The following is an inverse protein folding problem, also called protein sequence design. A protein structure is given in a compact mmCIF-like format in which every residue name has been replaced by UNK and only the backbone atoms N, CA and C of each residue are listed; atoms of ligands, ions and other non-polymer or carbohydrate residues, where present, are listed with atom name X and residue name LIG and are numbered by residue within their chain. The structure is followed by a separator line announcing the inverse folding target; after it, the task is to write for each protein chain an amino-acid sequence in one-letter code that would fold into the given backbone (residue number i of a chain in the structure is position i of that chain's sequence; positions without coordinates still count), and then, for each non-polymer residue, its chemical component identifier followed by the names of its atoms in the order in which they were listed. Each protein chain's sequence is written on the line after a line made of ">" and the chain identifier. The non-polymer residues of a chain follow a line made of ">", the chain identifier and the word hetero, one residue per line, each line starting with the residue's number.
data_IF_943025914103
#
_entry.id   IF_943025914103
#
_cell.length_a   1.000
_cell.length_b   1.000
_cell.length_c   1.000
_cell.angle_alpha   90.00
_cell.angle_beta   90.00
_cell.angle_gamma   90.00
#
_symmetry.space_group_name_H-M   'P 1'
#
loop_
_entity.id
_entity.type
_entity.pdbx_description
1 polymer ?
#
# COMPACT_ATOMS: atom_id res chain seq x y z
N UNK A 1 -38.64 1.64 29.76
CA UNK A 1 -37.28 -0.05 29.40
C UNK A 1 -36.53 0.71 29.13
N UNK A 2 -35.53 0.85 30.03
CA UNK A 2 -34.02 2.16 30.11
C UNK A 2 -33.01 1.07 29.11
N UNK A 3 -32.43 1.83 28.23
CA UNK A 3 -31.29 1.25 27.47
C UNK A 3 -30.26 1.78 28.48
N UNK A 4 -29.00 0.98 29.25
CA UNK A 4 -27.57 1.27 29.71
C UNK A 4 -26.71 0.91 28.78
N UNK A 5 -25.75 2.24 28.40
CA UNK A 5 -25.29 1.50 27.47
C UNK A 5 -23.79 1.70 28.59
N UNK A 6 -22.81 0.56 28.57
CA UNK A 6 -21.70 0.66 29.32
C UNK A 6 -20.32 1.46 28.10
N UNK A 7 -20.62 2.95 28.23
CA UNK A 7 -19.60 3.09 27.14
C UNK A 7 -18.24 2.94 27.83
N UNK A 8 -17.07 3.62 27.10
CA UNK A 8 -15.52 3.67 27.90
C UNK A 8 -15.94 5.00 29.01
N UNK A 9 -15.55 4.80 30.14
CA UNK A 9 -15.26 6.32 31.02
C UNK A 9 -14.76 7.66 29.84
N UNK A 10 -15.80 8.59 30.08
CA UNK A 10 -15.52 9.89 29.23
C UNK A 10 -15.62 9.68 27.87
N UNK A 11 -16.34 9.03 27.43
CA UNK A 11 -16.87 9.25 25.89
C UNK A 11 -18.06 9.46 25.59
N UNK A 12 -18.29 10.85 24.88
CA UNK A 12 -19.35 11.56 24.16
C UNK A 12 -20.11 10.90 23.56
N UNK A 13 -21.38 10.78 23.53
CA UNK A 13 -22.19 10.25 21.78
C UNK A 13 -21.76 11.40 21.09
N UNK A 14 -21.72 10.69 19.84
CA UNK A 14 -21.47 11.28 18.80
C UNK A 14 -19.64 11.83 18.31
N UNK A 15 -19.05 11.68 19.47
CA UNK A 15 -17.11 12.06 19.53
C UNK A 15 -16.75 10.66 19.30
N UNK A 16 -15.87 10.76 17.94
CA UNK A 16 -14.53 9.93 17.63
C UNK A 16 -13.70 10.56 18.28
N UNK A 17 -13.00 10.41 19.96
CA UNK A 17 -11.37 10.74 20.31
C UNK A 17 -10.87 9.65 19.32
N UNK A 18 -9.93 10.11 18.70
CA UNK A 18 -8.45 10.03 17.85
C UNK A 18 -8.01 8.49 18.98
N UNK A 19 -6.74 7.82 18.31
CA UNK A 19 -6.32 7.00 19.30
C UNK A 19 -5.83 7.51 20.82
N UNK A 20 -5.70 6.44 21.75
CA UNK A 20 -5.68 4.86 21.35
C UNK A 20 -6.83 4.21 21.82
N UNK A 21 -7.49 4.01 20.66
CA UNK A 21 -7.98 2.56 20.42
C UNK A 21 -7.09 1.77 20.63
N UNK A 22 -7.27 0.35 21.42
CA UNK A 22 -6.32 -0.22 21.94
C UNK A 22 -6.09 -1.28 20.34
N UNK A 23 -4.84 -0.94 20.04
CA UNK A 23 -3.99 -1.05 18.56
C UNK A 23 -4.28 -2.56 18.31
N UNK A 24 -4.73 -3.43 19.48
CA UNK A 24 -5.10 -4.93 19.05
C UNK A 24 -6.13 -5.73 18.33
N UNK A 25 -6.14 -6.66 17.63
CA UNK A 25 -7.19 -7.23 17.22
C UNK A 25 -8.06 -8.11 18.20
N UNK A 26 -7.44 -8.04 19.67
CA UNK A 26 -8.22 -8.04 20.85
C UNK A 26 -8.99 -7.38 21.22
N UNK A 27 -9.20 -6.30 20.47
CA UNK A 27 -10.43 -5.43 21.61
C UNK A 27 -11.77 -5.58 20.84
N UNK A 28 -11.70 -6.33 19.25
CA UNK A 28 -13.05 -6.42 19.10
C UNK A 28 -13.96 -7.22 20.22
N UNK A 29 -15.01 -6.87 20.51
CA UNK A 29 -16.54 -7.46 21.33
C UNK A 29 -16.57 -8.86 20.58
N UNK A 30 -17.42 -9.79 21.61
CA UNK A 30 -17.44 -10.92 20.77
C UNK A 30 -18.95 -11.02 19.65
N UNK A 31 -19.40 -9.89 19.16
CA UNK A 31 -20.18 -10.01 18.40
C UNK A 31 -19.61 -9.11 17.06
N UNK A 32 -18.19 -8.43 17.39
CA UNK A 32 -17.27 -8.02 16.09
C UNK A 32 -16.45 -9.38 15.50
N UNK A 33 -16.35 -9.77 16.65
CA UNK A 33 -15.29 -11.30 16.36
C UNK A 33 -15.86 -12.30 15.29
N UNK A 34 -16.88 -12.21 15.78
CA UNK A 34 -18.08 -13.06 15.48
C UNK A 34 -18.59 -13.26 13.86
N UNK A 35 -18.48 -11.24 13.91
CA UNK A 35 -19.18 -10.60 12.62
C UNK A 35 -18.28 -10.61 11.64
N UNK A 36 -16.67 -10.46 12.21
CA UNK A 36 -15.29 -10.55 11.10
C UNK A 36 -15.33 -12.17 10.68
N UNK A 37 -15.50 -12.71 11.85
CA UNK A 37 -15.11 -14.24 11.31
C UNK A 37 -16.40 -14.92 9.97
N UNK A 38 -17.57 -14.27 10.30
CA UNK A 38 -18.61 -14.78 9.56
C UNK A 38 -19.00 -13.74 7.86
N UNK A 39 -18.04 -12.51 7.68
CA UNK A 39 -17.58 -12.48 6.91
C UNK A 39 -16.65 -12.75 5.88
N UNK A 40 -15.29 -13.48 6.94
CA UNK A 40 -14.00 -13.66 6.09
C UNK A 40 -14.39 -14.98 5.40
N UNK A 41 -13.76 -14.64 4.10
CA UNK A 41 -14.52 -15.97 3.49
C UNK A 41 -13.41 -17.03 3.24
N UNK A 42 -12.00 -16.95 3.83
CA UNK A 42 -10.90 -17.98 4.13
C UNK A 42 -9.88 -16.95 5.35
N UNK A 43 -8.76 -17.99 5.42
CA UNK A 43 -7.87 -17.99 6.29
C UNK A 43 -6.94 -17.15 5.56
N UNK A 44 -6.80 -15.61 5.76
CA UNK A 44 -6.02 -14.69 4.50
C UNK A 44 -5.89 -14.79 3.74
N UNK A 45 -7.42 -14.28 3.03
CA UNK A 45 -7.92 -14.05 1.87
C UNK A 45 -7.40 -12.40 1.69
N UNK A 46 -6.84 -12.14 0.51
CA UNK A 46 -6.86 -10.20 -0.05
C UNK A 46 -8.50 -9.95 0.27
N UNK A 47 -9.52 -10.62 -0.08
CA UNK A 47 -10.54 -10.19 0.38
C UNK A 47 -11.09 -10.13 1.52
N UNK A 48 -10.23 -10.24 2.88
CA UNK A 48 -10.58 -9.86 3.94
C UNK A 48 -9.67 -8.65 4.42
N UNK A 49 -8.30 -8.72 3.25
CA UNK A 49 -7.59 -7.64 3.52
C UNK A 49 -8.08 -6.01 3.48
N UNK A 50 -9.16 -6.19 2.29
CA UNK A 50 -10.16 -5.48 1.21
C UNK A 50 -11.37 -4.57 2.62
N UNK A 51 -11.40 -5.25 3.33
CA UNK A 51 -12.94 -5.49 4.21
C UNK A 51 -12.06 -5.06 5.83
N UNK A 52 -10.58 -5.38 6.18
CA UNK A 52 -10.30 -5.22 7.89
C UNK A 52 -8.88 -4.54 7.65
N UNK A 53 -8.66 -3.97 8.52
CA UNK A 53 -7.87 -3.25 8.64
C UNK A 53 -6.64 -4.41 9.41
N UNK A 54 -5.37 -4.50 9.16
CA UNK A 54 -4.28 -5.48 9.63
C UNK A 54 -3.60 -4.18 10.70
N UNK A 55 -3.19 -4.83 11.73
CA UNK A 55 -2.03 -4.21 12.58
C UNK A 55 -0.83 -5.33 12.65
N UNK A 56 0.31 -4.49 12.30
CA UNK A 56 1.70 -5.60 12.70
C UNK A 56 2.46 -4.97 13.61
N UNK A 57 2.88 -6.04 14.57
CA UNK A 57 3.41 -6.11 15.73
C UNK A 57 4.89 -5.71 15.74
N UNK A 58 5.42 -4.94 16.49
CA UNK A 58 6.56 -4.16 16.12
C UNK A 58 7.86 -5.17 16.35
N UNK A 59 7.53 -6.15 17.22
CA UNK A 59 8.27 -7.40 17.83
C UNK A 59 7.92 -8.39 16.79
N UNK A 60 7.57 -8.78 15.97
CA UNK A 60 6.63 -10.16 15.38
C UNK A 60 7.38 -9.51 13.69
N UNK A 61 7.16 -8.49 13.33
CA UNK A 61 6.90 -8.22 11.40
C UNK A 61 8.19 -7.39 11.18
N UNK A 62 8.79 -7.69 10.24
CA UNK A 62 10.05 -7.45 9.09
C UNK A 62 9.25 -6.70 7.90
N UNK A 63 9.39 -5.80 7.76
CA UNK A 63 8.85 -4.81 6.33
C UNK A 63 10.27 -5.19 5.20
N UNK A 64 10.05 -5.86 4.10
CA UNK A 64 11.20 -6.26 3.18
C UNK A 64 10.63 -5.29 2.08
N UNK A 65 11.72 -4.94 1.43
CA UNK A 65 11.55 -4.81 0.17
C UNK A 65 12.77 -5.13 -0.98
N UNK A 66 12.61 -4.76 -2.12
CA UNK A 66 13.17 -5.07 -3.30
C UNK A 66 13.81 -3.82 -3.77
N UNK A 67 15.04 -3.72 -4.11
CA UNK A 67 15.23 -2.60 -4.82
C UNK A 67 16.74 -2.41 -5.45
N UNK A 68 16.92 -1.55 -6.54
CA UNK A 68 18.39 -1.48 -7.06
C UNK A 68 18.72 -0.48 -6.40
N UNK A 69 18.43 0.44 -5.87
CA UNK A 69 19.23 1.10 -4.55
C UNK A 69 18.84 0.87 -3.63
N UNK A 70 20.01 0.79 -3.03
CA UNK A 70 20.24 0.42 -1.16
C UNK A 70 19.67 1.28 -0.27
N UNK A 71 19.58 2.32 -0.67
CA UNK A 71 19.01 3.10 0.57
C UNK A 71 17.55 3.59 0.02
N UNK A 72 16.87 2.52 -0.62
CA UNK A 72 15.12 2.85 -0.55
C UNK A 72 13.94 3.28 -0.01
N UNK A 73 14.57 2.76 1.34
CA UNK A 73 13.84 3.34 2.82
C UNK A 73 14.32 4.66 3.20
N UNK A 74 15.79 5.06 2.72
CA UNK A 74 16.04 6.23 3.83
C UNK A 74 15.66 7.73 3.10
N UNK A 75 15.40 8.83 3.33
CA UNK A 75 15.10 9.88 3.57
C UNK A 75 13.97 10.02 2.45
N UNK A 76 12.79 8.73 2.37
CA UNK A 76 11.76 8.73 1.13
C UNK A 76 10.86 9.22 2.60
N UNK A 77 9.69 9.44 1.41
CA UNK A 77 8.14 9.96 2.29
C UNK A 77 7.57 8.56 2.13
N UNK A 78 7.44 7.39 1.69
CA UNK A 78 6.92 6.29 1.68
C UNK A 78 7.58 5.03 0.64
N UNK A 79 7.35 3.88 1.27
CA UNK A 79 7.60 2.29 0.10
C UNK A 79 7.11 1.77 0.55
N UNK A 80 6.98 0.65 -0.58
CA UNK A 80 5.98 -0.56 -0.78
C UNK A 80 7.04 -1.72 -0.09
N UNK A 81 6.15 -2.66 0.88
CA UNK A 81 6.90 -2.96 1.54
C UNK A 81 6.02 -4.57 1.61
N UNK A 82 6.44 -5.88 1.77
CA UNK A 82 6.05 -7.10 2.38
C UNK A 82 6.35 -7.36 4.05
N UNK A 83 5.43 -7.92 4.62
CA UNK A 83 5.61 -8.39 5.92
C UNK A 83 5.49 -9.80 5.97
N UNK A 84 4.44 -10.28 4.70
CA UNK A 84 4.39 -12.01 4.75
C UNK A 84 5.49 -12.67 4.14
N UNK A 85 5.91 -13.85 4.55
CA UNK A 85 6.87 -14.72 4.40
C UNK A 85 6.66 -15.36 2.80
N UNK A 86 5.57 -15.27 2.64
CA UNK A 86 5.03 -15.77 1.27
C UNK A 86 5.27 -14.65 0.25
N UNK A 87 4.62 -14.07 0.45
CA UNK A 87 5.17 -12.80 -0.60
C UNK A 87 6.33 -12.09 -0.78
N UNK A 88 7.40 -12.21 0.31
CA UNK A 88 8.76 -11.96 -0.42
C UNK A 88 9.50 -13.18 -1.34
N UNK A 89 8.93 -14.41 -1.10
CA UNK A 89 9.31 -15.47 -1.68
C UNK A 89 8.80 -14.92 -3.45
N UNK A 90 7.71 -14.73 -3.04
CA UNK A 90 7.21 -14.09 -4.75
C UNK A 90 7.74 -12.92 -5.03
N UNK A 91 7.73 -12.26 -4.55
CA UNK A 91 8.65 -11.07 -4.85
C UNK A 91 9.87 -11.81 -5.43
N UNK A 92 10.83 -12.18 -4.78
CA UNK A 92 11.95 -12.42 -4.65
C UNK A 92 12.16 -13.03 -6.57
N UNK A 93 11.21 -14.30 -6.26
CA UNK A 93 11.06 -15.10 -7.79
C UNK A 93 10.77 -14.22 -8.98
N UNK A 94 9.87 -13.20 -8.80
CA UNK A 94 9.46 -12.83 -10.07
C UNK A 94 10.49 -11.48 -10.45
N UNK A 95 10.98 -10.60 -9.31
CA UNK A 95 11.04 -9.32 -9.51
C UNK A 95 12.77 -9.09 -9.80
N UNK A 96 13.25 -10.41 -8.75
CA UNK A 96 14.79 -10.30 -8.61
C UNK A 96 15.52 -10.57 -9.65
N UNK A 97 15.21 -9.80 -10.77
CA UNK A 97 16.45 -10.30 -12.15
C UNK A 97 17.80 -9.40 -11.85
N UNK A 98 18.93 -10.18 -12.02
CA UNK A 98 20.25 -9.10 -12.57
C UNK A 98 19.76 -7.85 -13.84
N UNK A 99 20.47 -7.22 -13.24
CA UNK A 99 20.36 -6.19 -14.23
C UNK A 99 22.00 -5.66 -14.74
N UNK A 100 22.31 -5.15 -16.01
CA UNK A 100 23.59 -4.70 -16.11
C UNK A 100 23.61 -3.54 -15.64
N UNK A 101 25.04 -2.97 -14.75
CA UNK A 101 25.16 -1.82 -14.46
C UNK A 101 26.96 -1.84 -14.27
N UNK A 102 27.31 -0.51 -15.16
CA UNK A 102 28.47 -0.25 -14.84
C UNK A 102 29.25 -0.60 -13.48
N UNK A 103 30.70 -1.38 -13.74
CA UNK A 103 31.50 -1.30 -12.29
C UNK A 103 32.63 -0.65 -12.65
N UNK A 104 32.87 -0.15 -11.73
CA UNK A 104 33.80 1.53 -11.43
C UNK A 104 35.23 0.23 -10.46
N UNK A 105 36.53 0.91 -10.37
CA UNK A 105 37.60 0.80 -9.81
C UNK A 105 37.72 2.06 -8.72
N UNK A 106 38.61 1.66 -7.74
CA UNK A 106 38.89 2.35 -6.62
C UNK A 106 38.56 3.80 -6.88
N UNK A 107 39.42 4.19 -7.91
CA UNK A 107 39.54 5.48 -8.64
C UNK A 107 37.98 5.91 -9.47
N UNK A 108 37.32 5.17 -9.42
CA UNK A 108 35.99 5.93 -10.23
C UNK A 108 36.30 5.66 -11.56
N UNK A 109 36.98 4.97 -12.29
CA UNK A 109 36.92 4.73 -13.64
C UNK A 109 36.34 3.58 -13.75
N UNK A 110 35.69 3.35 -14.83
CA UNK A 110 34.73 2.82 -15.45
C UNK A 110 35.65 1.63 -16.30
N UNK A 111 35.35 -0.09 -15.62
CA UNK A 111 36.18 -1.27 -15.96
C UNK A 111 35.58 -1.87 -16.45
N UNK A 112 34.17 -1.56 -16.68
CA UNK A 112 32.82 -2.91 -17.03
C UNK A 112 31.79 -3.04 -17.22
N UNK A 113 31.20 -4.09 -17.28
CA UNK A 113 29.79 -4.01 -16.80
C UNK A 113 29.54 -5.23 -16.07
N UNK A 114 28.44 -4.99 -15.12
CA UNK A 114 28.23 -6.23 -14.21
C UNK A 114 26.91 -6.41 -14.13
N UNK A 115 26.66 -8.09 -13.97
CA UNK A 115 25.34 -8.17 -13.70
C UNK A 115 24.50 -8.47 -12.66
N UNK A 116 23.88 -7.88 -11.81
CA UNK A 116 23.82 -6.90 -10.50
C UNK A 116 22.16 -7.55 -9.92
N UNK A 117 22.10 -8.21 -8.86
CA UNK A 117 20.67 -8.43 -8.29
C UNK A 117 20.21 -7.38 -7.62
N UNK A 118 19.09 -7.37 -7.14
CA UNK A 118 18.24 -6.13 -6.42
C UNK A 118 19.41 -6.19 -5.01
N UNK A 119 19.18 -5.19 -3.86
CA UNK A 119 18.96 -5.35 -2.83
C UNK A 119 17.64 -6.03 -1.97
N UNK A 120 18.62 -6.77 -1.29
CA UNK A 120 16.85 -6.88 0.44
C UNK A 120 17.05 -5.85 1.42
N UNK A 121 16.19 -5.41 1.41
CA UNK A 121 16.27 -4.30 2.60
C UNK A 121 14.94 -4.34 3.79
N UNK A 122 15.35 -4.58 4.80
CA UNK A 122 14.80 -5.25 5.98
C UNK A 122 14.67 -4.26 6.55
N UNK A 123 13.25 -3.80 7.07
CA UNK A 123 13.08 -2.63 8.02
C UNK A 123 12.41 -3.68 9.56
N UNK A 124 12.47 -2.95 10.56
CA UNK A 124 11.84 -3.41 11.73
C UNK A 124 11.15 -1.75 12.17
N UNK A 125 9.90 -2.25 12.89
CA UNK A 125 8.89 -1.49 13.48
C UNK A 125 9.43 -0.60 15.07
N UNK A 126 9.29 0.64 15.08
CA UNK A 126 9.48 0.74 16.87
C UNK A 126 8.40 0.91 17.52
N UNK A 127 6.76 0.90 16.98
CA UNK A 127 5.52 0.15 17.60
C UNK A 127 4.80 -0.28 16.76
N UNK A 128 3.37 -1.15 17.71
CA UNK A 128 2.71 -1.81 16.82
C UNK A 128 2.46 -0.81 15.44
N UNK A 129 1.81 -1.15 14.15
CA UNK A 129 1.41 -0.48 12.99
C UNK A 129 0.48 -0.76 12.15
N UNK A 130 -0.56 0.51 12.47
CA UNK A 130 -1.97 0.26 12.03
C UNK A 130 -1.97 0.22 10.25
N UNK A 131 -2.14 -0.96 9.58
CA UNK A 131 -2.58 -0.83 8.21
C UNK A 131 -4.03 -0.40 7.69
N UNK A 132 -4.16 0.29 6.78
CA UNK A 132 -5.45 0.71 6.32
C UNK A 132 -6.10 -0.59 5.21
N UNK A 133 -7.50 -1.28 6.03
CA UNK A 133 -7.73 -2.18 4.50
C UNK A 133 -8.14 -0.60 3.39
N UNK A 134 -8.41 -1.66 1.98
CA UNK A 134 -9.22 -0.82 1.13
C UNK A 134 -10.01 0.15 1.60
N UNK A 135 -10.94 -0.15 1.92
CA UNK A 135 -12.31 0.04 2.63
C UNK A 135 -12.19 1.29 3.44
N UNK A 136 -11.01 0.91 4.27
CA UNK A 136 -10.46 2.25 5.46
C UNK A 136 -9.95 3.30 4.79
N UNK A 137 -9.02 2.91 3.20
CA UNK A 137 -8.57 4.18 3.12
C UNK A 137 -9.39 4.71 1.87
N UNK A 138 -10.23 4.19 1.32
CA UNK A 138 -11.20 4.81 0.26
C UNK A 138 -11.78 5.52 1.57
N UNK A 139 -12.40 4.87 2.82
CA UNK A 139 -13.29 5.81 3.36
C UNK A 139 -12.03 7.81 3.67
N UNK A 140 -11.16 7.33 4.10
CA UNK A 140 -10.14 8.53 4.34
C UNK A 140 -10.01 9.26 2.65
N UNK A 141 -10.04 8.84 1.98
CA UNK A 141 -10.08 9.43 0.56
C UNK A 141 -11.09 10.15 0.09
N UNK A 142 -12.31 9.25 0.38
CA UNK A 142 -13.51 9.91 0.22
C UNK A 142 -14.26 11.37 1.08
N UNK A 143 -13.39 11.26 2.26
CA UNK A 143 -13.30 11.96 3.35
C UNK A 143 -12.59 13.62 3.06
N UNK A 144 -11.26 13.29 2.36
CA UNK A 144 -10.19 14.41 1.98
C UNK A 144 -11.12 14.71 0.66
N UNK A 145 -11.16 14.23 -0.18
CA UNK A 145 -12.04 14.48 -1.75
C UNK A 145 -12.88 15.19 -1.30
N UNK A 146 -14.11 15.23 -0.51
CA UNK A 146 -15.45 16.12 -0.18
C UNK A 146 -14.93 17.75 0.49
N UNK A 147 -13.96 17.65 1.03
CA UNK A 147 -12.85 18.65 1.93
C UNK A 147 -11.98 19.39 1.23
N UNK A 148 -10.97 18.75 0.61
CA UNK A 148 -9.99 19.27 0.19
C UNK A 148 -10.17 20.23 -1.59
N UNK A 149 -10.17 21.35 -1.80
CA UNK A 149 -10.98 21.44 -2.84
C UNK A 149 -10.06 21.38 -4.88
N UNK A 150 -8.32 21.55 -3.84
CA UNK A 150 -7.47 20.51 -5.11
C UNK A 150 -7.40 19.35 -5.11
N UNK A 151 -7.57 18.79 -3.77
CA UNK A 151 -7.28 17.43 -3.92
C UNK A 151 -8.77 16.87 -4.66
N UNK A 152 -10.15 17.50 -4.72
CA UNK A 152 -11.01 17.16 -5.62
C UNK A 152 -10.06 17.37 -7.04
N UNK A 153 -10.19 18.36 -7.55
CA UNK A 153 -9.68 19.02 -8.57
C UNK A 153 -8.74 18.07 -8.98
N UNK A 154 -7.63 17.94 -8.68
CA UNK A 154 -6.20 16.82 -8.83
C UNK A 154 -7.20 14.96 -9.01
N UNK A 155 -8.58 14.99 -8.46
CA UNK A 155 -9.41 13.63 -8.36
C UNK A 155 -10.12 13.67 -9.56
N UNK A 156 -10.79 14.87 -10.12
CA UNK A 156 -11.81 14.83 -11.06
C UNK A 156 -10.79 14.94 -12.39
N UNK A 157 -9.74 15.91 -12.35
CA UNK A 157 -8.74 15.91 -13.65
C UNK A 157 -8.10 14.89 -14.03
N UNK A 158 -8.55 14.40 -15.21
CA UNK A 158 -7.93 13.30 -16.05
C UNK A 158 -6.95 13.39 -16.29
N UNK A 159 -6.32 14.86 -16.67
CA UNK A 159 -5.04 14.97 -17.22
C UNK A 159 -4.08 15.74 -16.11
N UNK A 160 -4.15 15.35 -14.46
CA UNK A 160 -3.54 15.66 -13.74
C UNK A 160 -3.97 13.81 -13.69
N UNK A 161 -4.32 13.70 -13.08
CA UNK A 161 -4.54 11.97 -12.54
C UNK A 161 -4.35 10.61 -13.23
N UNK A 162 -4.50 10.73 -14.65
CA UNK A 162 -4.77 9.47 -15.76
C UNK A 162 -3.59 9.71 -16.32
N UNK A 163 -2.45 11.08 -16.38
CA UNK A 163 -1.89 11.23 -17.46
C UNK A 163 -0.33 10.36 -16.86
N UNK A 164 -0.22 9.39 -15.48
CA UNK A 164 0.73 9.63 -15.13
C UNK A 164 1.14 7.31 -15.82
N UNK A 165 0.07 7.27 -16.49
CA UNK A 165 -0.05 5.37 -16.53
C UNK A 165 0.41 5.73 -17.97
N UNK A 166 1.45 4.43 -17.78
CA UNK A 166 2.43 3.91 -19.26
C UNK A 166 1.38 3.41 -20.78
N UNK A 167 1.92 3.51 -21.56
CA UNK A 167 1.30 3.38 -23.13
C UNK A 167 0.28 2.67 -23.05
N UNK A 168 0.20 1.03 -22.53
CA UNK A 168 -0.74 0.27 -22.52
C UNK A 168 -1.67 0.28 -21.71
N UNK A 169 -2.16 1.60 -20.68
CA UNK A 169 -3.18 1.58 -19.62
C UNK A 169 -4.45 0.89 -19.56
N UNK A 170 -4.72 1.18 -21.36
CA UNK A 170 -6.33 0.74 -20.92
C UNK A 170 -6.63 -0.67 -21.54
N UNK A 171 -5.15 -1.33 -21.71
CA UNK A 171 -5.67 -2.95 -20.81
C UNK A 171 -5.81 -3.24 -19.18
N UNK A 172 -5.47 -2.29 -18.59
CA UNK A 172 -5.32 -2.59 -17.34
C UNK A 172 -7.25 -2.24 -16.89
N UNK A 173 -7.77 -3.24 -16.25
CA UNK A 173 -9.15 -2.98 -16.14
C UNK A 173 -9.66 -1.95 -14.56
N UNK A 174 -9.10 -1.96 -13.98
CA UNK A 174 -9.08 -0.78 -12.91
C UNK A 174 -8.98 0.29 -13.50
N UNK A 175 -8.03 0.68 -14.86
CA UNK A 175 -7.91 2.22 -14.83
C UNK A 175 -9.25 2.67 -16.27
N UNK A 176 -9.77 1.30 -16.45
CA UNK A 176 -11.02 1.25 -17.48
C UNK A 176 -12.12 1.59 -16.42
N UNK A 177 -12.09 1.17 -15.20
CA UNK A 177 -13.46 1.15 -13.94
C UNK A 177 -13.38 2.54 -13.98
N UNK A 178 -12.15 3.13 -13.77
CA UNK A 178 -11.92 4.05 -12.84
C UNK A 178 -12.03 5.65 -13.51
N UNK A 179 -12.17 5.27 -15.00
CA UNK A 179 -11.79 6.74 -16.40
C UNK A 179 -13.30 6.93 -16.53
N UNK A 180 -14.42 5.74 -16.53
CA UNK A 180 -16.08 5.20 -16.18
C UNK A 180 -16.56 6.19 -15.59
N UNK A 181 -15.67 6.08 -14.27
CA UNK A 181 -16.22 6.66 -13.39
C UNK A 181 -16.10 8.68 -13.04
N UNK A 182 -15.22 9.29 -13.28
CA UNK A 182 -14.43 10.15 -13.68
C UNK A 182 -15.11 10.64 -14.96
N UNK A 183 -15.19 10.47 -16.23
CA UNK A 183 -16.28 10.70 -16.64
C UNK A 183 -17.53 10.84 -16.63
N UNK A 184 -18.30 10.34 -15.84
CA UNK A 184 -19.60 10.70 -15.13
C UNK A 184 -19.38 11.83 -14.00
N UNK A 185 -18.22 11.96 -13.67
CA UNK A 185 -18.06 12.83 -12.58
C UNK A 185 -17.62 14.32 -13.12
N UNK A 186 -17.40 14.57 -14.55
CA UNK A 186 -17.48 16.23 -15.26
C UNK A 186 -19.02 16.31 -15.18
N UNK A 187 -19.97 15.58 -14.88
CA UNK A 187 -21.28 16.36 -15.02
C UNK A 187 -21.68 17.07 -13.63
N UNK A 188 -21.81 18.57 -13.48
CA UNK A 188 -22.17 19.13 -12.57
C UNK A 188 -22.76 18.45 -11.79
N UNK A 189 -24.06 18.03 -12.24
CA UNK A 189 -25.47 17.49 -11.34
C UNK A 189 -24.83 16.44 -10.72
N UNK A 190 -23.83 15.27 -11.50
CA UNK A 190 -23.69 13.78 -10.96
C UNK A 190 -22.69 13.82 -9.61
N UNK A 191 -23.39 12.87 -8.53
CA UNK A 191 -23.18 12.88 -7.80
C UNK A 191 -22.51 11.47 -7.12
N UNK A 192 -21.37 11.30 -6.97
CA UNK A 192 -20.54 9.98 -6.79
C UNK A 192 -20.69 9.60 -5.81
N UNK A 193 -21.08 8.06 -5.73
CA UNK A 193 -21.35 7.02 -5.19
C UNK A 193 -20.39 6.72 -3.91
N UNK A 194 -20.39 6.07 -2.68
CA UNK A 194 -19.24 5.57 -2.46
C UNK A 194 -18.73 4.43 -3.28
N UNK A 195 -19.23 3.79 -3.29
CA UNK A 195 -18.76 2.49 -4.60
C UNK A 195 -17.80 3.32 -5.96
N UNK A 196 -18.28 4.03 -6.66
CA UNK A 196 -17.42 5.10 -7.72
C UNK A 196 -16.35 5.95 -6.77
N UNK A 197 -16.26 6.39 -5.46
CA UNK A 197 -15.27 7.08 -5.09
C UNK A 197 -14.34 5.92 -4.43
N UNK A 198 -14.56 4.60 -4.30
CA UNK A 198 -13.49 3.81 -4.21
C UNK A 198 -13.16 2.98 -5.63
N UNK A 199 -13.98 3.04 -6.62
CA UNK A 199 -13.38 2.87 -8.00
C UNK A 199 -12.46 3.60 -8.05
N UNK A 200 -12.19 4.70 -8.10
CA UNK A 200 -11.15 6.11 -8.11
C UNK A 200 -10.10 6.27 -7.00
N UNK A 201 -10.50 5.29 -5.97
CA UNK A 201 -9.80 5.14 -4.69
C UNK A 201 -8.25 4.30 -5.00
N UNK A 202 -8.67 3.69 -5.82
CA UNK A 202 -7.79 2.20 -6.25
C UNK A 202 -7.05 2.91 -7.48
N UNK A 203 -7.55 3.35 -8.48
CA UNK A 203 -6.61 4.30 -9.12
C UNK A 203 -5.33 5.13 -8.54
N UNK A 204 -6.06 6.09 -7.70
CA UNK A 204 -5.19 7.05 -7.06
C UNK A 204 -4.02 6.13 -6.28
N UNK A 205 -4.50 4.95 -5.37
CA UNK A 205 -3.49 4.41 -5.22
C UNK A 205 -2.07 3.89 -5.82
N UNK A 206 -2.71 3.31 -7.30
CA UNK A 206 -1.84 3.42 -8.57
C UNK A 206 -0.73 4.57 -8.50
N UNK A 207 -1.30 5.89 -8.34
CA UNK A 207 -0.52 6.80 -8.64
C UNK A 207 0.18 7.26 -7.63
N UNK A 208 -0.57 6.73 -6.43
CA UNK A 208 0.71 7.52 -5.62
C UNK A 208 2.47 6.79 -5.37
N UNK A 209 2.59 5.99 -5.87
CA UNK A 209 4.37 6.21 -6.26
C UNK A 209 5.05 6.82 -6.91
N UNK A 210 4.10 7.56 -7.64
CA UNK A 210 4.33 8.14 -9.23
C UNK A 210 5.35 9.49 -9.01
N UNK A 211 6.71 9.50 -8.90
CA UNK A 211 7.78 10.87 -8.58
C UNK A 211 8.12 11.61 -9.63
N UNK A 212 7.28 11.92 -10.97
CA UNK A 212 7.74 12.73 -11.80
C UNK A 212 8.37 12.04 -13.49
N UNK A 213 8.92 10.98 -13.32
CA UNK A 213 9.81 10.19 -14.22
C UNK A 213 9.93 11.25 -15.64
N UNK A 214 10.26 12.04 -15.65
CA UNK A 214 11.00 13.50 -16.53
C UNK A 214 9.67 14.15 -16.30
N UNK A 215 9.22 14.42 -15.68
CA UNK A 215 8.30 15.60 -15.64
C UNK A 215 7.93 16.03 -13.89
N UNK A 216 9.20 16.95 -13.77
CA UNK A 216 9.10 17.21 -12.32
C UNK A 216 7.94 17.83 -11.52
N UNK A 217 7.11 18.55 -12.75
CA UNK A 217 5.87 19.16 -12.26
C UNK A 217 4.79 18.61 -11.51
N UNK A 218 4.59 17.50 -12.31
CA UNK A 218 3.85 16.37 -12.42
C UNK A 218 4.35 15.31 -11.02
N UNK A 219 5.67 15.32 -10.71
CA UNK A 219 5.63 14.27 -9.61
C UNK A 219 5.57 15.11 -8.56
N UNK A 220 5.45 16.59 -8.28
CA UNK A 220 5.52 17.53 -7.19
C UNK A 220 3.83 17.50 -6.83
N UNK A 221 3.11 17.57 -8.26
CA UNK A 221 1.26 17.29 -7.86
C UNK A 221 1.39 16.36 -7.16
N UNK A 222 1.83 15.07 -7.30
CA UNK A 222 1.37 13.92 -6.84
C UNK A 222 1.98 14.09 -5.19
N UNK A 223 3.06 14.35 -5.36
CA UNK A 223 3.59 14.25 -4.04
C UNK A 223 2.85 15.17 -3.25
N UNK A 224 2.32 16.52 -3.22
CA UNK A 224 1.33 17.31 -2.62
C UNK A 224 0.10 16.20 -2.88
N UNK A 225 -0.66 15.63 -3.27
CA UNK A 225 -1.40 15.18 -3.18
C UNK A 225 -1.86 13.80 -1.99
N UNK A 226 -1.05 13.12 -2.71
CA UNK A 226 -0.39 11.78 -1.54
C UNK A 226 0.15 12.55 -0.29
N UNK A 227 0.95 13.68 -0.13
CA UNK A 227 0.78 13.78 1.37
C UNK A 227 0.01 14.45 2.19
N UNK A 228 -0.80 14.79 1.26
CA UNK A 228 -2.20 15.88 1.86
C UNK A 228 -2.87 14.54 2.50
N UNK A 229 -2.80 13.20 2.02
CA UNK A 229 -3.75 11.94 1.76
C UNK A 229 -3.29 11.46 3.05
N UNK A 230 -1.29 10.58 2.97
CA UNK A 230 -1.09 10.09 3.71
C UNK A 230 -1.29 10.60 5.29
N UNK A 231 -1.23 12.29 5.41
CA UNK A 231 -1.43 13.07 6.90
C UNK A 231 -2.65 12.92 7.03
N UNK A 232 -4.40 12.64 6.45
CA UNK A 232 -5.58 12.48 6.87
C UNK A 232 -5.57 11.01 7.45
N UNK A 233 -4.83 9.74 6.37
CA UNK A 233 -4.29 8.79 7.16
C UNK A 233 -3.61 8.29 8.28
N UNK A 234 -2.48 9.75 8.68
CA UNK A 234 -1.91 9.47 10.02
C UNK A 234 -3.17 9.87 10.86
N UNK A 235 -3.88 11.35 10.71
CA UNK A 235 -4.21 11.53 11.43
C UNK A 235 -5.55 10.41 11.84
N UNK A 236 -6.10 9.45 11.37
CA UNK A 236 -6.94 8.46 11.66
C UNK A 236 -6.33 7.14 12.16
N UNK A 237 -4.82 7.17 12.43
CA UNK A 237 -4.47 6.50 13.32
C UNK A 237 -3.76 5.23 12.36
N UNK A 238 -3.27 4.99 11.06
CA UNK A 238 -2.79 4.78 9.83
C UNK A 238 -0.98 4.84 9.84
N UNK A 239 -0.18 4.25 9.40
CA UNK A 239 1.03 4.43 9.32
C UNK A 239 1.54 3.40 7.94
N UNK A 240 0.21 2.61 7.74
CA UNK A 240 0.68 2.11 6.33
C UNK A 240 -0.50 1.98 5.28
N UNK A 241 -0.90 1.19 4.31
CA UNK A 241 -1.94 1.00 4.03
C UNK A 241 -1.43 0.04 2.46
N UNK A 242 -2.97 -0.99 2.50
CA UNK A 242 -2.62 -1.53 1.54
C UNK A 242 -2.83 -1.06 -0.15
N UNK A 243 -1.38 -1.72 0.15
CA UNK A 243 -1.34 -1.72 -1.82
C UNK A 243 -2.48 -2.27 -2.59
N UNK A 244 -3.21 -1.77 -3.02
CA UNK A 244 -4.84 -2.49 -3.51
C UNK A 244 -4.60 -2.50 -5.26
N UNK A 245 -3.25 -1.98 -5.76
CA UNK A 245 -3.28 -2.08 -7.19
C UNK A 245 -2.35 -3.72 -7.15
N UNK A 246 -1.13 -3.46 -6.53
CA UNK A 246 -0.91 -4.87 -6.24
C UNK A 246 -1.17 -6.02 -5.67
N UNK A 247 -2.70 -6.00 -4.85
CA UNK A 247 -3.43 -7.05 -4.23
C UNK A 247 -4.07 -7.40 -5.30
N UNK A 248 -5.17 -6.19 -5.90
CA UNK A 248 -6.10 -6.79 -6.62
C UNK A 248 -5.84 -6.83 -8.38
N UNK A 249 -4.92 -6.34 -8.66
CA UNK A 249 -4.65 -5.67 -10.17
C UNK A 249 -3.26 -6.31 -10.88
N UNK A 250 -2.21 -6.10 -9.86
CA UNK A 250 -0.90 -6.94 -10.29
C UNK A 250 -1.17 -8.19 -10.80
N UNK A 251 -0.44 -8.33 -11.23
CA UNK A 251 -0.03 -10.17 -12.34
C UNK A 251 0.51 -10.75 -11.06
N UNK A 252 0.23 -10.03 -9.76
CA UNK A 252 1.46 -11.06 -8.68
C UNK A 252 0.40 -11.70 -7.77
N UNK A 253 -0.66 -11.00 -7.31
CA UNK A 253 -2.07 -11.60 -6.30
C UNK A 253 -1.30 -11.48 -4.59
N UNK A 254 -1.06 -10.44 -4.56
CA UNK A 254 0.52 -10.37 -3.24
C UNK A 254 -1.05 -10.78 -2.27
N UNK A 255 -0.73 -11.52 -1.11
CA UNK A 255 -1.20 -11.36 0.27
C UNK A 255 -1.25 -10.05 0.80
N UNK A 256 -0.47 -9.34 1.41
CA UNK A 256 -0.13 -8.47 2.43
C UNK A 256 0.82 -7.29 1.43
N UNK A 257 0.47 -6.75 0.62
CA UNK A 257 1.29 -5.87 -0.09
C UNK A 257 1.26 -4.40 0.57
N UNK A 258 1.90 -4.01 1.30
CA UNK A 258 1.64 -2.39 1.94
C UNK A 258 2.49 -1.52 1.62
N UNK A 259 1.70 -0.18 1.92
CA UNK A 259 2.36 1.01 0.96
C UNK A 259 2.73 1.88 2.92
N UNK A 260 3.97 1.74 2.98
CA UNK A 260 4.01 2.21 4.61
C UNK A 260 4.75 3.64 4.11
N UNK A 261 3.88 4.69 4.85
CA UNK A 261 3.97 6.35 4.83
C UNK A 261 4.51 6.76 6.31
N UNK A 262 4.32 5.90 7.27
CA UNK A 262 4.87 6.49 8.45
C UNK A 262 6.27 6.72 8.91
N UNK A 263 7.18 6.68 8.31
CA UNK A 263 8.51 6.75 8.15
C UNK A 263 9.11 6.99 9.43
N UNK A 264 8.34 7.77 10.47
CA UNK A 264 9.08 7.74 11.66
C UNK A 264 8.98 6.30 12.31
N UNK A 265 8.16 5.32 12.13
CA UNK A 265 8.04 4.14 12.95
C UNK A 265 9.17 3.13 11.98
N UNK A 266 9.91 3.60 11.63
CA UNK A 266 10.34 2.36 10.08
C UNK A 266 11.92 2.70 10.59
N UNK A 267 12.59 1.22 11.34
CA UNK A 267 14.17 1.70 11.71
C UNK A 267 14.77 0.30 10.96
N UNK A 268 15.46 0.75 10.07
CA UNK A 268 16.61 -0.04 9.12
C UNK A 268 16.87 -1.19 9.99
N UNK A 269 17.22 -2.30 9.26
CA UNK A 269 17.58 -3.57 9.84
C UNK A 269 18.46 -3.66 9.40
N UNK A 270 18.62 -4.42 8.32
CA UNK A 270 19.52 -4.96 7.38
C UNK A 270 19.28 -4.74 5.46
N UNK A 271 19.99 -4.76 5.14
CA UNK A 271 20.25 -4.77 3.75
C UNK A 271 21.48 -5.23 3.19
N UNK A 272 21.19 -5.85 2.03
CA UNK A 272 22.17 -6.99 1.66
C UNK A 272 21.87 -6.95 0.21
N UNK A 273 22.63 -7.11 -0.79
CA UNK A 273 22.45 -7.67 -2.08
C UNK A 273 21.95 -9.16 -2.42
N UNK A 274 21.05 -9.46 -3.05
CA UNK A 274 20.60 -10.84 -2.63
C UNK A 274 21.20 -11.65 -4.19
N UNK A 275 21.19 -12.97 -3.97
CA UNK A 275 21.46 -14.02 -4.61
C UNK A 275 21.23 -14.32 -6.14
N UNK A 276 21.61 -15.09 -7.06
CA UNK A 276 20.75 -15.99 -8.05
C UNK A 276 20.22 -17.23 -7.14
N UNK A 277 20.78 -17.88 -6.35
CA UNK A 277 20.38 -19.23 -5.68
C UNK A 277 19.18 -19.02 -4.53
N UNK A 278 19.22 -17.54 -3.87
CA UNK A 278 18.12 -17.08 -2.92
C UNK A 278 16.85 -16.85 -4.54
N UNK A 279 16.78 -16.75 -5.60
CA UNK A 279 15.64 -16.25 -6.66
C UNK A 279 15.14 -17.53 -6.95
N UNK A 280 16.38 -18.66 -7.32
CA UNK A 280 16.31 -19.46 -7.89
C UNK A 280 15.26 -20.76 -6.60
N UNK A 281 15.89 -20.41 -5.56
CA UNK A 281 15.35 -21.19 -3.85
C UNK A 281 13.36 -20.55 -4.06
N UNK A 282 13.28 -19.19 -3.80
CA UNK A 282 11.76 -18.94 -3.95
C UNK A 282 11.46 -19.14 -5.17
N UNK A 283 12.25 -19.36 -6.40
CA UNK A 283 11.13 -19.86 -7.71
C UNK A 283 10.42 -21.29 -7.54
N UNK A 284 11.23 -22.44 -6.30
CA UNK A 284 11.31 -23.51 -5.94
C UNK A 284 10.05 -23.62 -4.79
N UNK A 285 9.89 -22.82 -3.92
CA UNK A 285 9.05 -22.70 -2.90
C UNK A 285 7.87 -22.39 -3.60
N UNK A 286 7.72 -21.57 -4.78
CA UNK A 286 6.32 -21.46 -5.51
C UNK A 286 5.85 -22.33 -6.14
N UNK A 287 6.67 -23.11 -6.83
CA UNK A 287 6.64 -24.10 -7.86
C UNK A 287 5.87 -25.54 -6.70
N UNK A 288 6.80 -26.06 -5.46
CA UNK A 288 5.93 -26.93 -4.78
C UNK A 288 4.95 -26.41 -4.37
N UNK A 289 4.79 -24.70 -3.91
CA UNK A 289 3.09 -24.17 -3.60
C UNK A 289 2.05 -24.91 -4.48
N UNK A 290 2.57 -24.57 -5.62
CA UNK A 290 1.30 -24.95 -6.94
C UNK A 290 1.26 -26.39 -7.08
N UNK A 291 2.14 -27.13 -6.70
CA UNK A 291 2.05 -28.53 -7.01
C UNK A 291 1.13 -29.01 -5.80
N UNK A 292 1.12 -28.63 -4.72
CA UNK A 292 0.68 -29.21 -3.47
C UNK A 292 -1.17 -28.24 -3.59
N UNK A 293 -1.39 -27.40 -4.15
CA UNK A 293 -2.58 -26.87 -4.52
C UNK A 293 -2.63 -25.93 -2.88
N UNK A 294 -1.90 -25.63 -2.72
CA UNK A 294 -1.58 -24.25 -1.40
C UNK A 294 -2.07 -22.66 -1.62
#
# INVERSE_FOLDING_TARGET
>A
MELYHHGILKQKWGVRNGPPYPLRGGDYTPAQKKAIRNKRKSGNSIYNKKHFDEVLNADKTTLSTLSYDKDRTKNTDMFYATHNSLDKHQYNALFNRPIPQPVYDKNGKQIGTGAFMKYRIDNSLKTDLKVASEDSGAEVFMNLYRKDRDFYNFVTDKDRMQSYFVKDKYKFKGYREAAAVLERMKDPDYTPSAKDLQTVYRMFDYVIPYDGQGDRWKGHDVYVQRTKFFNECKKAGYGALLDTNDAIYGGFKAKSPIIVFDMEQVIPKDTYRTKLSEQKFSTLVLLGRKALGL
#
